data_IF_852097858042
#
_entry.id   IF_852097858042
#
_cell.length_a   1.000
_cell.length_b   1.000
_cell.length_c   1.000
_cell.angle_alpha   90.00
_cell.angle_beta   90.00
_cell.angle_gamma   90.00
#
_symmetry.space_group_name_H-M   'P 1'
#
loop_
_entity.id
_entity.type
_entity.pdbx_description
1 polymer ?
#
# COMPACT_ATOMS: atom_id res chain seq x y z
N UNK A 1 -7.90 -3.45 1.85
CA UNK A 1 -6.44 -4.16 2.67
C UNK A 1 -6.72 -4.04 3.48
N UNK A 2 -6.56 -3.19 4.28
CA UNK A 2 -6.38 -2.75 5.78
C UNK A 2 -7.31 -4.35 6.52
N UNK A 3 -9.08 -3.77 6.09
CA UNK A 3 -9.85 -4.91 6.65
C UNK A 3 -9.60 -5.97 6.47
N UNK A 4 -9.22 -6.95 5.44
CA UNK A 4 -9.04 -7.67 5.10
C UNK A 4 -7.55 -8.10 5.86
N UNK A 5 -6.10 -7.40 6.20
CA UNK A 5 -5.43 -8.17 6.65
C UNK A 5 -6.12 -7.80 8.38
N UNK A 6 -7.26 -7.20 8.99
CA UNK A 6 -7.80 -7.59 9.95
C UNK A 6 -8.72 -8.79 10.23
N UNK A 7 -9.01 -9.25 9.15
CA UNK A 7 -9.84 -10.87 9.12
C UNK A 7 -8.96 -11.60 8.54
N UNK A 8 -7.64 -11.78 8.59
CA UNK A 8 -6.58 -12.42 8.15
C UNK A 8 -5.95 -13.17 9.92
N UNK A 9 -5.91 -11.66 10.66
CA UNK A 9 -5.71 -11.95 11.80
C UNK A 9 -6.51 -12.10 12.66
N UNK A 10 -7.88 -12.41 12.48
CA UNK A 10 -8.71 -13.22 13.45
C UNK A 10 -8.63 -14.52 13.03
N UNK A 11 -8.27 -15.06 11.65
CA UNK A 11 -8.00 -16.19 11.75
C UNK A 11 -6.70 -17.27 11.85
N UNK A 12 -5.90 -15.99 11.87
CA UNK A 12 -3.97 -16.69 12.26
C UNK A 12 -3.93 -15.05 12.70
N UNK A 13 -3.49 -15.64 14.36
CA UNK A 13 -3.47 -14.23 14.98
C UNK A 13 -1.67 -13.63 14.96
N UNK A 14 -0.79 -14.72 15.07
CA UNK A 14 0.57 -14.61 14.11
C UNK A 14 1.01 -14.61 13.12
N UNK A 15 0.13 -14.43 12.33
CA UNK A 15 0.87 -12.90 10.98
C UNK A 15 0.98 -12.14 11.30
N UNK A 16 2.02 -11.78 10.49
CA UNK A 16 2.57 -9.99 10.16
C UNK A 16 2.05 -9.74 9.27
N UNK A 17 1.75 -8.65 8.68
CA UNK A 17 0.85 -8.42 7.47
C UNK A 17 1.98 -6.58 7.25
N UNK A 18 2.35 -6.92 6.26
CA UNK A 18 3.06 -5.72 5.65
C UNK A 18 1.70 -4.84 4.40
N UNK A 19 1.18 -3.67 4.67
CA UNK A 19 0.77 -2.97 3.55
C UNK A 19 1.79 -2.08 2.93
N UNK A 20 2.40 -2.39 1.58
CA UNK A 20 3.11 -1.20 1.12
C UNK A 20 2.10 -0.20 0.45
N UNK A 21 2.66 0.91 0.35
CA UNK A 21 1.52 2.27 -0.04
C UNK A 21 2.61 2.82 -0.99
N UNK A 22 2.08 2.68 -2.26
CA UNK A 22 3.08 3.09 -3.44
C UNK A 22 2.29 4.57 -3.52
N UNK A 23 3.20 5.10 -4.04
CA UNK A 23 2.54 7.16 -4.23
C UNK A 23 1.46 6.72 -5.32
N UNK A 24 0.31 7.85 -4.78
CA UNK A 24 -0.89 7.53 -5.83
C UNK A 24 -0.42 8.32 -7.43
N UNK A 25 -0.69 8.21 -8.53
CA UNK A 25 -0.36 8.62 -9.77
C UNK A 25 -1.23 9.39 -10.36
N UNK A 26 -2.38 10.29 -9.11
CA UNK A 26 -3.37 11.24 -9.02
C UNK A 26 -3.50 11.89 -7.47
N UNK A 27 -3.92 12.94 -7.26
CA UNK A 27 -4.43 13.41 -6.07
C UNK A 27 -5.41 12.81 -5.27
N UNK A 28 -4.75 12.05 -4.73
CA UNK A 28 -5.38 11.44 -3.23
C UNK A 28 -5.86 11.73 -2.62
N UNK A 29 -6.79 11.84 -1.57
CA UNK A 29 -7.23 12.01 -0.24
C UNK A 29 -5.99 11.82 0.41
N UNK A 30 -5.97 12.92 2.16
CA UNK A 30 -5.34 12.19 2.95
C UNK A 30 -6.02 11.13 3.93
N UNK A 31 -4.60 10.21 3.98
CA UNK A 31 -4.87 8.86 4.62
C UNK A 31 -3.77 8.71 5.81
N UNK A 32 -2.79 9.34 6.13
CA UNK A 32 -1.86 9.80 7.24
C UNK A 32 -2.93 9.55 8.71
N UNK A 33 -3.87 9.90 8.61
CA UNK A 33 -4.40 10.15 10.23
C UNK A 33 -4.50 8.29 10.32
N UNK A 34 -5.53 7.98 9.08
CA UNK A 34 -5.94 6.90 9.16
C UNK A 34 -4.67 5.72 9.51
N UNK A 35 -3.38 5.62 8.69
CA UNK A 35 -2.66 5.09 9.19
C UNK A 35 -2.20 4.58 10.13
N UNK A 36 -2.16 5.97 10.86
CA UNK A 36 -1.92 6.10 12.73
C UNK A 36 -2.49 5.13 13.38
N UNK A 37 -3.68 5.77 13.42
CA UNK A 37 -4.97 4.91 13.83
C UNK A 37 -4.78 3.78 13.78
N UNK A 38 -4.26 3.04 13.03
CA UNK A 38 -4.43 1.86 12.47
C UNK A 38 -2.92 0.69 13.04
N UNK A 39 -1.83 1.60 12.58
CA UNK A 39 -0.70 1.00 13.28
C UNK A 39 -1.00 1.14 15.05
N UNK A 40 -1.16 2.05 15.36
CA UNK A 40 -1.14 1.87 16.61
C UNK A 40 -2.41 0.94 17.87
N UNK A 41 -3.46 0.89 16.79
CA UNK A 41 -4.42 -0.53 17.62
C UNK A 41 -4.64 -1.62 16.85
N UNK A 42 -3.31 -1.62 15.75
CA UNK A 42 -3.34 -3.16 15.26
C UNK A 42 -2.18 -3.56 15.31
N UNK A 43 -0.68 -3.80 16.09
CA UNK A 43 0.67 -3.92 15.76
C UNK A 43 1.42 -4.79 14.63
N UNK A 44 0.12 -5.87 14.47
CA UNK A 44 0.67 -6.64 13.66
C UNK A 44 1.16 -6.65 12.17
N UNK A 45 -0.38 -5.26 12.02
CA UNK A 45 -0.33 -4.49 10.73
C UNK A 45 0.80 -3.06 10.72
N UNK A 46 2.10 -3.38 9.58
CA UNK A 46 2.85 -2.26 8.98
C UNK A 46 2.47 -1.74 8.17
N UNK A 47 2.58 -0.61 8.11
CA UNK A 47 2.71 0.43 6.50
C UNK A 47 3.70 0.67 6.14
N UNK A 48 4.20 0.73 4.96
CA UNK A 48 5.51 0.79 4.25
C UNK A 48 5.44 1.71 3.00
N UNK A 49 6.37 2.60 3.32
CA UNK A 49 5.62 3.80 1.69
C UNK A 49 6.58 3.24 1.01
N UNK A 50 6.50 3.00 0.01
CA UNK A 50 7.50 3.12 -1.44
C UNK A 50 8.02 4.34 -1.97
N UNK A 51 9.14 4.55 -2.62
CA UNK A 51 9.82 5.28 -2.98
C UNK A 51 8.74 5.72 -4.44
N UNK A 52 8.82 7.33 -4.23
CA UNK A 52 7.88 8.13 -5.18
C UNK A 52 8.82 7.77 -6.81
N UNK A 53 7.75 7.03 -8.04
CA UNK A 53 8.36 6.83 -8.76
C UNK A 53 7.35 7.33 -10.06
N UNK A 54 7.70 8.17 -10.81
CA UNK A 54 7.05 9.12 -11.51
C UNK A 54 6.91 8.27 -13.08
N UNK A 55 5.77 7.35 -13.42
CA UNK A 55 5.40 6.69 -14.41
C UNK A 55 5.28 7.72 -15.89
N UNK A 56 5.32 7.02 -16.81
CA UNK A 56 4.68 8.17 -18.29
C UNK A 56 3.46 7.67 -17.99
N UNK A 57 2.73 8.37 -17.46
CA UNK A 57 0.74 8.55 -17.70
C UNK A 57 0.42 9.11 -18.75
N UNK A 58 -0.13 8.29 -19.65
CA UNK A 58 -0.92 8.68 -20.73
C UNK A 58 -2.45 8.86 -20.73
N UNK A 59 -3.09 10.41 -21.12
CA UNK A 59 -4.27 10.27 -20.81
C UNK A 59 -5.94 9.39 -20.58
N UNK A 60 -5.24 8.31 -21.31
CA UNK A 60 -6.44 6.97 -21.18
C UNK A 60 -5.76 6.17 -20.00
N UNK A 61 -4.59 5.76 -19.46
CA UNK A 61 -4.37 4.49 -18.80
C UNK A 61 -5.67 4.63 -17.60
N UNK A 62 -5.90 3.10 -17.54
CA UNK A 62 -6.67 2.71 -16.16
C UNK A 62 -6.07 2.88 -14.92
N UNK A 63 -6.14 3.51 -13.67
CA UNK A 63 -5.52 3.55 -12.24
C UNK A 63 -4.52 1.99 -12.04
N UNK A 64 -5.48 0.88 -11.53
CA UNK A 64 -5.09 -0.23 -11.80
C UNK A 64 -3.53 -0.73 -12.50
N UNK A 65 -3.77 -0.65 -14.01
CA UNK A 65 -2.79 -0.49 -14.74
C UNK A 65 -1.61 0.37 -14.28
N UNK A 66 -1.80 1.79 -14.10
CA UNK A 66 -0.70 2.30 -13.55
C UNK A 66 -0.42 2.33 -12.66
N UNK A 67 -0.97 1.89 -11.42
CA UNK A 67 -0.43 1.66 -10.31
C UNK A 67 0.16 0.29 -9.84
N UNK A 68 -0.12 -1.05 -10.93
CA UNK A 68 0.81 -2.27 -11.16
C UNK A 68 2.17 -1.33 -11.70
N UNK A 69 1.99 -0.65 -12.76
CA UNK A 69 2.95 -0.05 -13.53
C UNK A 69 4.32 0.93 -12.54
N UNK A 70 3.64 1.60 -11.10
CA UNK A 70 4.28 2.03 -10.39
C UNK A 70 4.89 1.10 -10.00
N UNK A 71 4.44 -0.05 -9.45
CA UNK A 71 5.13 -1.00 -8.31
C UNK A 71 5.93 -1.51 -9.13
N UNK A 72 6.10 -2.14 -10.31
CA UNK A 72 6.67 -3.23 -11.36
C UNK A 72 8.36 -1.73 -11.42
N UNK A 73 8.05 -0.71 -11.93
CA UNK A 73 9.13 -0.01 -11.93
C UNK A 73 10.22 0.20 -10.09
N UNK A 74 9.13 -0.08 -9.28
CA UNK A 74 10.25 0.13 -8.19
C UNK A 74 11.09 -0.88 -7.40
N UNK A 75 10.82 -2.39 -8.61
CA UNK A 75 11.69 -3.34 -8.70
C UNK A 75 12.19 -3.56 -6.89
N UNK A 76 11.21 -4.37 -6.56
CA UNK A 76 11.48 -4.84 -4.80
C UNK A 76 12.67 -5.68 -4.53
N UNK A 77 13.67 -5.07 -4.38
CA UNK A 77 15.23 -6.02 -3.98
C UNK A 77 14.23 -7.16 -2.79
N UNK A 78 13.82 -8.10 -3.12
CA UNK A 78 13.08 -8.92 -1.90
C UNK A 78 14.88 -10.17 -2.15
N UNK A 79 15.05 -9.83 -0.84
CA UNK A 79 16.79 -10.55 -0.87
C UNK A 79 16.11 -11.92 -0.13
#
# INVERSE_FOLDING_TARGET
MVELGKLLLTHRPALSIHILIAAAPYIAGRTDKYISTVSASVPSIKFRHLPIVTPASTAATPLEVLTLEVLHFIKPRVH
#
